data_IF_944660091611
#
_entry.id   IF_944660091611
#
_cell.length_a   1.000
_cell.length_b   1.000
_cell.length_c   1.000
_cell.angle_alpha   90.00
_cell.angle_beta   90.00
_cell.angle_gamma   90.00
#
_symmetry.space_group_name_H-M   'P 1'
#
loop_
_entity.id
_entity.type
_entity.pdbx_description
1 polymer ?
#
# COMPACT_ATOMS: atom_id res chain seq x y z
N UNK A 1 4.79 -1.05 -14.84
CA UNK A 1 5.59 -0.62 -13.92
C UNK A 1 6.53 -0.84 -13.91
N UNK A 2 7.85 0.16 -13.28
CA UNK A 2 9.28 -0.23 -13.76
C UNK A 2 10.07 -0.07 -12.48
N UNK A 3 10.40 -0.71 -12.48
CA UNK A 3 11.40 -1.39 -10.72
C UNK A 3 12.98 -0.42 -10.92
N UNK A 4 13.20 0.44 -10.06
CA UNK A 4 14.56 0.67 -9.98
C UNK A 4 15.63 -0.33 -9.67
N UNK A 5 16.39 -0.79 -10.72
CA UNK A 5 17.91 -1.52 -10.97
C UNK A 5 18.98 -0.83 -10.08
N UNK A 6 20.02 -1.48 -9.64
CA UNK A 6 20.80 -1.13 -8.61
C UNK A 6 22.07 0.15 -9.50
N UNK A 7 22.34 -0.60 -10.75
CA UNK A 7 23.12 0.09 -12.09
C UNK A 7 22.53 1.18 -12.68
N UNK A 8 21.37 1.78 -12.19
CA UNK A 8 20.45 2.88 -12.85
C UNK A 8 20.38 3.87 -11.51
N UNK A 9 20.86 3.53 -10.66
CA UNK A 9 20.66 4.79 -9.34
C UNK A 9 20.82 6.09 -9.92
N UNK A 10 22.35 6.12 -10.40
CA UNK A 10 23.11 7.76 -10.78
C UNK A 10 21.82 8.09 -11.58
N UNK A 11 21.49 7.42 -12.85
CA UNK A 11 20.94 8.16 -13.39
C UNK A 11 19.38 9.10 -13.54
N UNK A 12 18.77 8.58 -12.26
CA UNK A 12 17.39 8.91 -11.62
C UNK A 12 17.58 10.03 -10.79
N UNK A 13 18.44 10.97 -10.81
CA UNK A 13 18.70 12.04 -10.14
C UNK A 13 18.57 13.20 -11.19
N UNK A 14 18.08 14.23 -10.51
CA UNK A 14 17.23 14.39 -9.12
C UNK A 14 16.02 13.61 -9.42
N UNK A 15 15.43 13.26 -8.49
CA UNK A 15 14.20 12.18 -8.52
C UNK A 15 13.34 13.19 -7.19
N UNK A 16 11.76 12.74 -7.32
CA UNK A 16 11.37 12.99 -5.79
C UNK A 16 10.86 11.80 -5.10
N UNK A 17 11.42 11.60 -3.81
CA UNK A 17 10.54 10.66 -3.21
C UNK A 17 9.33 10.70 -2.38
N UNK A 18 8.57 10.06 -2.97
CA UNK A 18 7.24 9.87 -1.85
C UNK A 18 7.34 8.76 -1.18
N UNK A 19 7.11 8.77 0.04
CA UNK A 19 7.21 8.49 1.23
C UNK A 19 5.82 8.58 2.20
N UNK A 20 5.43 6.71 1.55
CA UNK A 20 4.09 6.70 2.69
C UNK A 20 3.92 5.71 3.61
N UNK A 21 3.55 6.72 4.57
CA UNK A 21 3.90 5.72 6.27
C UNK A 21 2.68 5.96 6.72
N UNK A 22 2.27 6.18 7.82
CA UNK A 22 1.32 7.10 8.76
C UNK A 22 0.53 8.24 7.79
N UNK A 23 1.76 9.29 7.47
CA UNK A 23 0.92 10.04 6.43
C UNK A 23 1.94 9.78 5.11
N UNK A 24 1.94 10.78 4.38
CA UNK A 24 2.66 10.86 3.03
C UNK A 24 3.66 12.26 3.01
N UNK A 25 4.62 12.13 2.67
CA UNK A 25 6.07 12.94 2.64
C UNK A 25 6.85 13.33 1.22
N UNK A 26 7.03 14.57 0.34
CA UNK A 26 7.74 14.60 -0.32
C UNK A 26 9.04 14.92 -0.07
N UNK A 27 10.04 14.41 -0.69
CA UNK A 27 11.69 14.65 -0.60
C UNK A 27 12.30 14.60 -1.89
N UNK A 28 12.82 15.91 -1.94
CA UNK A 28 13.59 16.35 -3.13
C UNK A 28 14.98 15.23 -3.53
N UNK A 29 15.57 14.49 -3.83
CA UNK A 29 16.93 13.96 -3.38
C UNK A 29 17.47 14.59 -4.48
N UNK A 30 19.01 15.62 -4.72
CA UNK A 30 19.27 15.57 -5.50
C UNK A 30 21.02 14.95 -5.66
N UNK A 31 20.96 14.06 -4.76
CA UNK A 31 22.22 13.33 -5.24
C UNK A 31 22.49 12.49 -3.72
N UNK A 32 23.39 11.49 -3.68
CA UNK A 32 23.26 10.31 -2.35
C UNK A 32 23.62 11.44 -0.95
N UNK A 33 24.18 12.17 -1.14
CA UNK A 33 23.96 12.64 0.09
C UNK A 33 23.42 14.03 0.21
N UNK A 34 22.44 14.51 -0.95
CA UNK A 34 21.65 15.40 -0.19
C UNK A 34 20.34 15.79 -0.82
N UNK A 35 19.53 15.35 0.64
CA UNK A 35 17.88 15.62 0.14
C UNK A 35 17.26 16.46 1.43
N UNK A 36 16.24 17.11 0.91
CA UNK A 36 15.46 17.77 1.83
C UNK A 36 13.91 17.83 1.74
N UNK A 37 12.83 17.88 2.74
CA UNK A 37 11.61 17.74 2.58
C UNK A 37 11.18 18.60 2.08
N UNK A 38 10.38 18.50 0.64
CA UNK A 38 9.38 19.66 0.02
C UNK A 38 8.48 19.65 0.24
N UNK A 39 7.63 19.01 1.07
CA UNK A 39 6.47 18.84 1.41
C UNK A 39 5.50 17.62 2.05
N UNK A 40 4.48 17.35 2.65
CA UNK A 40 3.79 15.88 2.81
C UNK A 40 2.46 16.40 2.91
N UNK A 41 1.58 15.19 3.47
CA UNK A 41 0.31 15.37 3.46
C UNK A 41 -0.28 14.20 4.73
N UNK A 42 -0.87 14.42 5.62
CA UNK A 42 -1.57 14.23 6.51
C UNK A 42 -2.39 12.50 6.19
N UNK A 43 -2.39 12.70 4.91
CA UNK A 43 -3.50 11.63 4.21
C UNK A 43 -2.28 10.41 3.67
N UNK A 44 -2.69 9.50 4.42
CA UNK A 44 -1.37 8.23 4.31
C UNK A 44 -2.23 6.89 4.61
N UNK A 45 -1.25 5.84 5.32
CA UNK A 45 -1.32 4.37 5.56
C UNK A 45 -2.09 4.81 7.16
N UNK A 46 -1.77 5.64 7.74
CA UNK A 46 -3.12 5.83 9.62
C UNK A 46 -4.22 6.29 8.93
N UNK A 47 -4.34 7.40 8.18
CA UNK A 47 -5.81 7.84 7.48
C UNK A 47 -6.66 6.41 6.89
N UNK A 48 -6.00 6.05 5.98
CA UNK A 48 -6.97 4.81 5.46
C UNK A 48 -7.15 3.87 6.73
N UNK A 49 -6.44 3.27 7.64
CA UNK A 49 -6.29 2.39 8.48
C UNK A 49 -7.28 2.88 9.52
N UNK A 50 -7.54 4.08 9.59
CA UNK A 50 -8.41 4.82 10.81
C UNK A 50 -9.58 4.95 10.32
N UNK A 51 -9.72 5.46 9.32
CA UNK A 51 -11.38 5.18 8.25
C UNK A 51 -12.31 3.64 8.44
N UNK A 52 -11.08 2.70 7.71
CA UNK A 52 -10.92 1.70 7.30
C UNK A 52 -11.80 0.89 9.09
N UNK A 53 -11.09 1.17 9.83
CA UNK A 53 -11.61 0.59 11.57
C UNK A 53 -12.97 0.98 11.98
N UNK A 54 -13.37 2.06 11.57
CA UNK A 54 -14.95 3.11 11.78
C UNK A 54 -15.61 2.70 10.83
N UNK A 55 -15.18 2.47 9.81
CA UNK A 55 -16.22 2.15 8.41
C UNK A 55 -16.61 0.80 7.79
N UNK A 56 -15.39 -0.03 8.39
CA UNK A 56 -15.30 -1.68 7.99
C UNK A 56 -15.68 -2.63 8.60
N UNK A 57 -16.04 -4.02 8.90
CA UNK A 57 -16.08 -5.15 10.07
C UNK A 57 -14.76 -5.51 10.04
N UNK A 58 -14.30 -5.82 11.62
CA UNK A 58 -12.76 -5.84 12.09
C UNK A 58 -12.16 -6.88 10.96
N UNK A 59 -12.69 -7.89 10.26
CA UNK A 59 -12.11 -9.12 8.95
C UNK A 59 -11.70 -7.95 8.16
N UNK A 60 -11.81 -7.12 8.09
CA UNK A 60 -11.16 -6.10 6.74
C UNK A 60 -10.76 -4.69 7.05
N UNK A 61 -10.30 -4.50 8.49
CA UNK A 61 -9.81 -3.43 9.13
C UNK A 61 -8.76 -3.68 10.23
N UNK A 62 -8.52 -4.66 10.46
CA UNK A 62 -7.45 -4.65 11.53
C UNK A 62 -5.52 -4.70 10.92
N UNK A 63 -5.27 -4.76 10.01
CA UNK A 63 -4.10 -4.84 9.33
C UNK A 63 -4.39 -3.83 8.00
N UNK A 64 -3.67 -3.38 7.34
CA UNK A 64 -3.70 -3.03 6.05
C UNK A 64 -3.94 -4.01 4.78
N UNK A 65 -3.25 -5.07 5.07
CA UNK A 65 -3.41 -6.31 4.41
C UNK A 65 -4.50 -7.05 4.14
N UNK A 66 -5.03 -6.58 5.24
CA UNK A 66 -7.11 -6.82 5.20
C UNK A 66 -7.47 -6.32 4.52
N UNK A 67 -7.43 -4.40 4.31
CA UNK A 67 -8.35 -3.81 3.49
C UNK A 67 -7.90 -4.32 2.23
N UNK A 68 -6.89 -4.13 2.11
CA UNK A 68 -6.64 -4.64 0.59
C UNK A 68 -7.20 -6.66 -0.33
N UNK A 69 -7.29 -6.52 1.01
CA UNK A 69 -7.91 -8.25 0.28
C UNK A 69 -9.08 -8.12 0.47
N UNK A 70 -10.00 -7.17 1.54
CA UNK A 70 -11.31 -7.15 1.05
C UNK A 70 -11.87 -5.85 0.03
N UNK A 71 -10.92 -5.50 -0.25
CA UNK A 71 -11.09 -4.36 -1.85
C UNK A 71 -10.56 -5.38 -2.89
N UNK A 72 -10.22 -6.19 -2.89
CA UNK A 72 -9.63 -6.48 -4.04
C UNK A 72 -10.02 -6.84 -5.81
N UNK A 73 -11.31 -7.05 -5.61
CA UNK A 73 -12.32 -7.34 -6.77
C UNK A 73 -12.92 -6.35 -6.92
N UNK A 74 -13.03 -5.38 -6.29
CA UNK A 74 -14.52 -4.69 -5.90
C UNK A 74 -14.30 -2.80 -7.13
N UNK A 75 -15.21 -2.73 -7.69
CA UNK A 75 -15.23 -1.24 -8.04
C UNK A 75 -15.39 -0.33 -7.33
N UNK A 76 -14.95 0.68 -7.14
CA UNK A 76 -15.65 1.79 -6.47
C UNK A 76 -16.60 2.70 -7.14
N UNK A 77 -16.88 2.46 -8.73
CA UNK A 77 -17.99 3.24 -8.87
C UNK A 77 -19.47 3.12 -8.09
N UNK A 78 -19.61 2.69 -7.28
CA UNK A 78 -20.84 2.68 -6.40
C UNK A 78 -20.70 3.65 -5.49
N UNK A 79 -19.63 3.92 -5.03
CA UNK A 79 -19.86 4.52 -3.92
C UNK A 79 -19.05 5.90 -4.36
N UNK A 80 -17.38 6.00 -5.18
CA UNK A 80 -16.97 7.42 -5.46
C UNK A 80 -18.45 8.06 -6.92
N UNK A 81 -18.51 9.70 -6.61
CA UNK A 81 -18.69 10.29 -7.86
C UNK A 81 -17.70 10.39 -8.85
N UNK A 82 -18.39 10.06 -10.20
CA UNK A 82 -17.73 9.85 -11.24
C UNK A 82 -17.74 11.30 -12.09
N UNK A 83 -17.34 11.71 -13.01
CA UNK A 83 -17.68 12.97 -14.13
C UNK A 83 -18.83 12.17 -14.73
N UNK A 84 -18.87 11.04 -15.14
CA UNK A 84 -20.39 10.51 -16.02
C UNK A 84 -21.40 10.60 -15.11
N UNK A 85 -21.36 10.46 -13.74
CA UNK A 85 -22.75 10.83 -12.94
C UNK A 85 -23.34 12.42 -12.92
N UNK A 86 -22.13 13.23 -13.27
CA UNK A 86 -22.56 14.65 -13.03
C UNK A 86 -23.70 15.53 -14.82
N UNK A 87 -22.41 14.65 -15.66
CA UNK A 87 -22.49 15.46 -17.09
C UNK A 87 -23.10 14.50 -18.24
N UNK A 88 -23.54 12.85 -17.47
CA UNK A 88 -24.06 12.22 -17.85
C UNK A 88 -22.97 11.32 -19.32
N UNK A 89 -21.71 11.55 -19.46
CA UNK A 89 -20.71 10.82 -19.86
C UNK A 89 -19.69 11.67 -20.08
N UNK A 90 -18.68 11.43 -20.76
CA UNK A 90 -16.90 12.14 -20.80
C UNK A 90 -17.18 13.76 -20.67
N UNK A 91 -16.46 14.31 -20.39
CA UNK A 91 -16.14 16.00 -20.16
C UNK A 91 -15.17 16.20 -21.37
N UNK A 92 -15.51 16.66 -22.34
CA UNK A 92 -14.43 16.65 -23.62
C UNK A 92 -13.71 18.34 -23.46
N UNK A 93 -14.77 19.03 -22.70
CA UNK A 93 -13.83 20.73 -23.28
C UNK A 93 -13.00 20.72 -22.30
N UNK A 94 -12.93 20.29 -21.39
CA UNK A 94 -11.81 19.96 -19.88
C UNK A 94 -10.89 18.80 -20.03
N UNK A 95 -11.11 17.92 -20.94
CA UNK A 95 -10.58 16.16 -21.52
C UNK A 95 -10.46 15.49 -20.39
N UNK A 96 -12.01 15.55 -19.92
CA UNK A 96 -12.26 14.61 -18.26
C UNK A 96 -12.74 13.30 -19.06
N UNK A 97 -12.42 12.48 -18.41
CA UNK A 97 -13.10 10.96 -19.18
C UNK A 97 -14.52 10.61 -17.81
N UNK A 98 -15.23 9.98 -18.23
CA UNK A 98 -16.75 9.82 -17.61
C UNK A 98 -16.13 8.75 -16.77
N UNK A 99 -15.06 8.17 -17.09
CA UNK A 99 -15.17 7.00 -15.59
C UNK A 99 -13.99 7.63 -14.52
N UNK A 100 -14.17 9.25 -14.61
CA UNK A 100 -12.96 9.53 -14.09
C UNK A 100 -13.78 10.17 -12.53
N UNK A 101 -13.27 9.72 -11.01
CA UNK A 101 -13.60 10.10 -10.16
C UNK A 101 -13.57 11.62 -10.02
N UNK A 102 -14.72 12.41 -9.90
CA UNK A 102 -15.02 13.66 -9.28
C UNK A 102 -15.22 13.80 -8.18
N UNK A 103 -15.57 12.81 -7.43
CA UNK A 103 -15.59 12.95 -5.87
C UNK A 103 -15.77 11.59 -5.09
N UNK A 104 -14.98 11.62 -4.16
CA UNK A 104 -14.52 10.48 -3.63
C UNK A 104 -15.63 10.44 -2.13
N UNK A 105 -15.96 8.84 -2.55
CA UNK A 105 -17.53 9.26 -1.34
C UNK A 105 -18.22 9.48 -1.49
N UNK A 106 -18.56 10.10 -3.49
CA UNK A 106 -20.01 11.90 -2.92
C UNK A 106 -21.06 10.96 -3.52
N UNK A 107 -21.01 9.29 -3.62
CA UNK A 107 -22.58 8.71 -3.97
C UNK A 107 -22.91 8.36 -2.69
N UNK A 108 -22.16 8.51 -1.61
CA UNK A 108 -22.24 8.30 -0.09
C UNK A 108 -23.18 9.38 0.67
N UNK A 109 -24.06 10.07 -0.13
CA UNK A 109 -24.55 11.44 0.57
C UNK A 109 -25.71 10.65 0.39
N UNK A 110 -26.50 10.43 -0.35
CA UNK A 110 -27.29 9.49 -1.18
C UNK A 110 -27.43 8.03 0.02
N UNK A 111 -28.94 8.17 1.58
CA UNK A 111 -29.06 7.11 2.39
C UNK A 111 -29.20 5.98 1.18
N UNK A 112 -30.05 5.38 0.44
CA UNK A 112 -30.10 4.66 -0.08
C UNK A 112 -28.90 4.04 -0.56
N UNK A 113 -28.02 4.91 -1.28
CA UNK A 113 -26.63 3.78 -1.70
C UNK A 113 -25.76 3.41 -0.44
N UNK A 114 -26.03 4.42 0.28
CA UNK A 114 -25.00 4.28 2.08
C UNK A 114 -25.54 2.56 2.56
N UNK A 115 -27.06 2.63 2.11
CA UNK A 115 -27.55 1.12 3.03
C UNK A 115 -27.12 0.07 2.13
N UNK A 116 -26.23 0.25 0.53
CA UNK A 116 -26.17 -1.08 0.05
C UNK A 116 -24.88 -0.96 -0.29
N UNK A 117 -23.87 -0.02 -0.15
CA UNK A 117 -22.67 -0.59 0.22
C UNK A 117 -21.56 -1.41 0.62
N UNK A 118 -21.41 -2.49 -0.31
CA UNK A 118 -20.96 -3.25 0.64
C UNK A 118 -18.87 -2.87 1.04
N UNK A 119 -18.79 -3.26 2.20
CA UNK A 119 -17.62 -3.36 3.03
C UNK A 119 -16.26 -3.64 1.82
N UNK A 120 -16.65 -4.02 1.02
CA UNK A 120 -15.24 -4.38 -0.59
C UNK A 120 -15.24 -2.99 -0.89
N UNK A 121 -16.25 -2.42 -1.13
CA UNK A 121 -16.57 -1.03 -2.29
C UNK A 121 -15.89 0.01 -1.28
N UNK A 122 -16.39 0.20 -0.27
CA UNK A 122 -15.47 1.21 0.82
C UNK A 122 -14.21 0.85 0.97
N UNK A 123 -13.49 -0.25 0.83
CA UNK A 123 -12.60 -0.70 1.25
C UNK A 123 -11.73 -0.64 -0.05
N UNK A 124 -12.10 -0.39 -0.90
CA UNK A 124 -11.62 0.13 -2.57
C UNK A 124 -11.50 1.67 -2.80
N UNK A 125 -12.72 2.33 -2.40
CA UNK A 125 -12.85 3.78 -2.06
C UNK A 125 -11.85 4.39 -1.55
N UNK A 126 -11.50 4.01 -0.89
CA UNK A 126 -10.24 4.46 0.62
C UNK A 126 -8.88 4.43 0.37
N UNK A 127 -9.05 3.28 -0.55
CA UNK A 127 -7.44 2.46 -1.38
C UNK A 127 -7.33 4.07 -2.66
N UNK A 128 -8.10 3.81 -2.92
CA UNK A 128 -8.15 4.57 -4.48
C UNK A 128 -8.17 6.50 -3.76
N UNK A 129 -8.96 6.87 -2.95
CA UNK A 129 -8.78 7.69 -2.40
C UNK A 129 -7.03 8.63 -2.32
N UNK A 130 -6.61 7.61 -1.00
CA UNK A 130 -5.31 7.86 -0.95
C UNK A 130 -4.22 7.63 -1.86
N UNK A 131 -4.79 6.66 -2.57
CA UNK A 131 -3.82 6.36 -4.18
C UNK A 131 -3.90 7.86 -5.06
N UNK A 132 -4.72 8.23 -5.80
CA UNK A 132 -5.04 9.54 -6.50
C UNK A 132 -5.14 10.80 -5.26
N UNK A 133 -5.03 11.30 -4.34
CA UNK A 133 -4.40 12.20 -3.64
C UNK A 133 -2.63 12.40 -3.29
N UNK A 134 -2.52 10.88 -3.25
CA UNK A 134 -0.74 10.83 -3.45
C UNK A 134 -0.50 10.99 -4.91
N UNK A 135 -1.05 10.82 -5.52
CA UNK A 135 -0.56 10.75 -7.22
C UNK A 135 -0.23 11.91 -7.66
N UNK A 136 -1.85 12.96 -7.32
CA UNK A 136 -1.65 14.06 -7.55
C UNK A 136 -0.83 14.98 -6.68
N UNK A 137 -0.65 14.96 -5.71
CA UNK A 137 0.74 15.63 -5.07
C UNK A 137 1.80 15.62 -5.19
N UNK A 138 2.48 14.02 -5.64
CA UNK A 138 3.24 13.45 -6.61
C UNK A 138 3.85 14.58 -7.52
N UNK A 139 2.93 14.33 -8.61
CA UNK A 139 2.83 15.69 -9.92
C UNK A 139 2.68 17.13 -9.54
N UNK A 140 2.32 17.30 -8.97
CA UNK A 140 1.94 18.90 -8.37
C UNK A 140 3.73 18.97 -7.81
N UNK A 141 4.31 18.47 -6.88
CA UNK A 141 5.57 18.24 -6.37
C UNK A 141 6.87 18.57 -7.38
N UNK A 142 6.64 17.55 -8.12
CA UNK A 142 7.47 16.69 -9.31
C UNK A 142 7.78 17.92 -10.39
N UNK A 143 6.51 18.99 -10.73
CA UNK A 143 6.16 19.52 -11.54
C UNK A 143 6.87 20.95 -11.09
N UNK A 144 6.87 21.54 -9.88
CA UNK A 144 7.15 22.47 -8.97
C UNK A 144 8.83 22.39 -9.46
N UNK A 145 9.13 21.55 -8.98
CA UNK A 145 10.63 21.57 -8.95
C UNK A 145 11.42 20.97 -10.05
N UNK A 146 10.79 20.47 -11.37
CA UNK A 146 11.22 20.30 -12.91
C UNK A 146 11.96 18.67 -12.78
N UNK A 147 11.11 18.02 -12.08
CA UNK A 147 11.69 16.41 -11.53
C UNK A 147 11.13 15.84 -12.52
N UNK A 148 11.23 14.74 -13.41
CA UNK A 148 10.44 13.77 -14.42
C UNK A 148 10.49 12.25 -13.35
N UNK A 149 11.33 12.19 -11.89
CA UNK A 149 11.75 10.66 -11.95
C UNK A 149 10.79 10.89 -10.64
N UNK A 150 10.16 9.98 -9.97
CA UNK A 150 9.33 10.14 -9.20
C UNK A 150 9.41 8.49 -8.62
N UNK A 151 10.10 8.72 -7.16
CA UNK A 151 10.44 7.25 -6.83
C UNK A 151 8.98 7.27 -5.81
N UNK A 152 8.49 6.11 -5.58
CA UNK A 152 7.28 5.89 -4.50
C UNK A 152 7.73 4.65 -3.32
N UNK A 153 7.56 4.83 -2.30
CA UNK A 153 8.18 4.21 -0.86
C UNK A 153 7.53 4.40 0.39
N UNK A 154 7.35 3.14 1.13
CA UNK A 154 6.44 2.57 1.98
C UNK A 154 5.54 1.78 2.64
N UNK A 155 5.26 1.98 3.99
CA UNK A 155 4.70 0.91 4.59
C UNK A 155 3.68 -0.22 3.69
N UNK A 156 2.67 0.87 2.64
CA UNK A 156 1.49 -0.30 2.14
C UNK A 156 2.23 -0.76 0.65
N UNK A 157 3.67 -0.94 1.06
CA UNK A 157 3.98 -1.66 -0.52
C UNK A 157 5.07 -3.11 -0.59
N UNK A 158 4.29 -4.11 0.59
CA UNK A 158 4.07 -5.52 0.69
C UNK A 158 3.73 -5.73 -0.65
N UNK A 159 4.59 -7.02 -1.12
CA UNK A 159 4.32 -7.82 -2.42
C UNK A 159 2.98 -8.10 -2.60
N UNK A 160 1.94 -8.24 -1.75
CA UNK A 160 0.16 -7.88 -2.05
C UNK A 160 0.10 -6.74 -2.76
N UNK A 161 0.21 -5.58 -3.09
CA UNK A 161 0.17 -4.38 -3.38
C UNK A 161 -0.18 -3.73 -4.88
N UNK A 162 0.53 -4.76 -5.88
CA UNK A 162 -0.29 -3.86 -7.25
C UNK A 162 -1.48 -3.40 -7.27
N UNK A 163 -2.23 -3.31 -6.64
CA UNK A 163 -3.33 -2.78 -6.66
C UNK A 163 -3.08 -1.32 -6.72
N UNK A 164 -2.76 -1.08 -5.49
CA UNK A 164 -2.23 0.21 -4.82
C UNK A 164 -1.56 1.20 -5.81
N UNK A 165 -0.25 0.07 -6.15
CA UNK A 165 0.39 0.54 -7.60
C UNK A 165 0.01 1.06 -9.33
N UNK A 166 -0.81 -0.16 -9.10
CA UNK A 166 -2.11 0.36 -10.34
C UNK A 166 -2.97 1.81 -10.05
N UNK A 167 -3.51 2.01 -9.21
CA UNK A 167 -4.25 3.25 -9.25
C UNK A 167 -3.30 4.10 -8.89
N UNK A 168 -2.10 4.38 -8.30
CA UNK A 168 -1.51 5.54 -8.55
C UNK A 168 -0.75 5.73 -9.31
N UNK A 169 -0.37 5.00 -9.99
CA UNK A 169 0.62 4.78 -11.64
C UNK A 169 -0.87 5.59 -12.68
N UNK A 170 -1.74 4.81 -12.51
CA UNK A 170 -2.87 5.39 -13.81
C UNK A 170 -3.35 6.38 -13.59
N UNK A 171 -3.46 7.07 -12.20
CA UNK A 171 -3.53 8.52 -11.85
C UNK A 171 -2.48 9.41 -12.00
N UNK A 172 -1.18 8.88 -11.44
CA UNK A 172 0.02 9.66 -11.62
C UNK A 172 0.22 9.78 -13.46
N UNK A 173 -0.30 8.92 -14.23
CA UNK A 173 0.05 8.85 -15.54
C UNK A 173 -1.35 10.06 -16.23
N UNK A 174 -2.55 10.00 -15.88
CA UNK A 174 -3.68 11.42 -15.79
C UNK A 174 -2.72 12.36 -15.88
N UNK A 175 -2.23 12.77 -14.88
CA UNK A 175 -1.90 14.35 -13.98
C UNK A 175 -0.59 14.53 -15.29
N UNK A 176 0.19 13.69 -15.20
CA UNK A 176 1.44 13.70 -15.94
C UNK A 176 1.60 13.56 -17.91
N UNK A 177 0.60 13.32 -18.16
CA UNK A 177 0.69 12.79 -20.23
C UNK A 177 1.79 11.89 -20.13
N UNK A 178 2.10 10.84 -19.10
CA UNK A 178 3.07 10.25 -19.36
C UNK A 178 4.47 10.56 -19.28
N UNK A 179 4.80 12.14 -18.97
CA UNK A 179 5.90 12.96 -19.34
C UNK A 179 6.95 12.84 -17.92
N UNK A 180 6.21 12.68 -17.27
CA UNK A 180 6.97 11.96 -15.69
C UNK A 180 6.92 9.76 -15.62
N UNK A 181 7.79 9.57 -15.24
CA UNK A 181 7.75 8.31 -14.59
C UNK A 181 7.63 7.72 -13.07
N UNK A 182 7.08 6.76 -12.87
CA UNK A 182 6.77 6.56 -11.57
C UNK A 182 7.62 4.98 -10.82
N UNK A 183 8.00 4.70 -10.37
CA UNK A 183 9.68 4.39 -10.14
C UNK A 183 9.01 3.50 -8.66
N UNK A 184 9.22 1.87 -8.56
CA UNK A 184 8.86 1.47 -7.24
C UNK A 184 10.28 0.81 -6.82
N UNK A 185 10.47 0.29 -5.74
CA UNK A 185 11.73 -0.29 -4.93
C UNK A 185 11.11 -1.65 -4.52
N UNK A 186 12.27 -2.65 -4.73
CA UNK A 186 11.02 -4.07 -4.09
C UNK A 186 10.88 -4.61 -2.64
N UNK A 187 11.92 -3.66 -1.94
CA UNK A 187 12.38 -3.83 -0.97
C UNK A 187 12.47 -2.52 0.02
N UNK A 188 11.17 -1.14 -0.53
CA UNK A 188 11.04 0.17 -0.17
C UNK A 188 11.01 0.30 1.72
N UNK A 189 10.37 -1.19 1.59
CA UNK A 189 9.97 -0.87 3.61
C UNK A 189 11.31 -0.63 4.84
N UNK A 190 12.27 -1.47 3.86
CA UNK A 190 13.30 -1.69 4.88
C UNK A 190 14.35 -0.70 4.60
N UNK A 191 13.71 0.30 3.73
CA UNK A 191 14.75 1.39 3.23
C UNK A 191 15.70 2.57 5.08
N UNK A 192 14.78 2.20 5.09
CA UNK A 192 14.78 3.23 6.75
C UNK A 192 15.94 2.60 7.84
N UNK A 193 15.42 1.19 8.52
CA UNK A 193 16.16 0.10 8.68
C UNK A 193 17.87 -0.03 8.64
N UNK A 194 17.76 0.25 6.92
CA UNK A 194 18.85 -0.08 5.81
C UNK A 194 19.90 0.98 6.44
N UNK A 195 19.36 2.31 6.14
CA UNK A 195 19.86 3.71 6.14
C UNK A 195 20.49 3.55 7.70
N UNK A 196 19.56 3.63 9.00
CA UNK A 196 20.37 3.14 10.21
C UNK A 196 21.79 2.34 10.71
N UNK A 197 21.30 1.32 9.93
CA UNK A 197 22.37 0.03 9.96
C UNK A 197 23.88 0.75 9.36
N UNK A 198 23.68 0.83 8.29
CA UNK A 198 25.37 1.87 7.73
C UNK A 198 25.63 3.51 8.00
N UNK A 199 24.70 4.26 9.18
CA UNK A 199 25.06 4.66 9.54
C UNK A 199 25.93 4.36 10.64
N UNK A 200 25.61 3.82 11.08
CA UNK A 200 26.53 2.47 12.43
C UNK A 200 27.52 2.12 11.86
N UNK A 201 27.36 1.52 11.23
CA UNK A 201 28.92 1.07 10.32
C UNK A 201 29.73 2.39 10.02
N UNK A 202 29.30 3.63 8.94
CA UNK A 202 29.94 4.31 9.32
C UNK A 202 30.53 5.05 10.44
N UNK A 203 30.19 5.35 11.43
CA UNK A 203 29.89 5.80 12.88
C UNK A 203 31.52 5.01 13.40
N UNK A 204 31.00 3.73 13.96
CA UNK A 204 32.35 2.64 14.04
C UNK A 204 33.19 2.97 13.40
N UNK A 205 33.43 2.75 11.56
CA UNK A 205 34.94 2.94 11.63
C UNK A 205 35.34 4.02 11.81
N UNK A 206 34.76 5.31 11.66
CA UNK A 206 35.10 6.93 11.93
C UNK A 206 36.10 6.93 13.38
N UNK A 207 35.34 6.25 14.34
CA UNK A 207 35.70 6.29 15.94
C UNK A 207 37.04 5.97 16.34
N UNK A 208 37.62 4.59 15.14
CA UNK A 208 39.25 4.22 15.35
C UNK A 208 40.28 3.99 14.61
N UNK A 209 40.74 5.11 14.53
CA UNK A 209 41.83 4.97 13.56
C UNK A 209 42.99 4.42 14.80
N UNK A 210 43.22 3.24 13.91
CA UNK A 210 44.05 2.30 14.66
C UNK A 210 43.73 1.23 15.63
N UNK A 211 42.43 0.42 15.40
CA UNK A 211 41.84 -0.94 15.55
C UNK A 211 42.01 -1.23 14.20
N UNK A 212 42.63 -2.10 14.00
CA UNK A 212 42.45 -3.40 13.00
C UNK A 212 40.94 -3.75 13.25
N UNK A 213 40.02 -3.81 12.09
CA UNK A 213 39.00 -4.68 12.34
C UNK A 213 39.02 -5.80 12.76
N UNK A 214 39.42 -6.25 13.97
CA UNK A 214 39.52 -8.38 13.93
C UNK A 214 38.73 -8.57 12.65
N UNK A 215 39.00 -9.22 11.71
CA UNK A 215 38.22 -9.81 10.55
C UNK A 215 36.97 -10.80 11.41
N UNK A 216 35.60 -10.01 11.62
CA UNK A 216 34.91 -10.66 11.87
C UNK A 216 35.08 -12.63 11.18
N UNK A 217 36.12 -13.00 12.25
CA UNK A 217 36.36 -14.81 11.56
C UNK A 217 34.94 -15.02 10.22
N UNK A 218 35.75 -15.04 9.53
CA UNK A 218 34.53 -15.74 8.52
C UNK A 218 33.69 -16.90 9.32
N UNK A 219 32.33 -16.79 9.88
CA UNK A 219 31.31 -17.34 10.32
C UNK A 219 31.38 -18.34 8.83
N UNK A 220 31.99 -19.26 8.81
CA UNK A 220 31.70 -20.08 7.41
C UNK A 220 30.52 -21.09 8.36
N UNK A 221 29.63 -20.78 8.39
CA UNK A 221 27.93 -20.92 8.72
C UNK A 221 26.88 -19.88 8.28
N UNK A 222 26.76 -19.71 6.82
CA UNK A 222 25.88 -20.95 6.30
C UNK A 222 25.61 -20.40 4.58
N UNK A 223 26.45 -21.27 3.79
CA UNK A 223 25.89 -21.77 2.61
C UNK A 223 25.07 -23.37 2.71
N UNK A 224 25.62 -23.53 3.91
CA UNK A 224 25.38 -25.30 4.40
C UNK A 224 23.91 -25.27 4.58
N UNK A 225 23.48 -24.36 5.13
CA UNK A 225 22.36 -24.08 5.92
C UNK A 225 20.98 -23.48 4.95
N UNK A 226 21.36 -22.66 4.14
CA UNK A 226 20.76 -21.96 3.00
C UNK A 226 20.41 -23.53 1.88
N UNK A 227 21.42 -24.83 1.60
CA UNK A 227 20.98 -25.27 0.81
C UNK A 227 20.50 -26.52 1.77
N UNK A 228 20.51 -26.84 3.14
CA UNK A 228 19.82 -27.77 3.76
C UNK A 228 18.03 -26.78 3.98
N UNK A 229 18.11 -26.10 3.82
CA UNK A 229 16.70 -25.51 4.24
C UNK A 229 15.94 -25.41 2.57
N UNK A 230 16.99 -24.91 1.72
CA UNK A 230 16.27 -25.21 0.12
C UNK A 230 15.82 -26.48 0.04
N UNK A 231 16.89 -27.40 0.08
CA UNK A 231 16.47 -28.88 0.10
C UNK A 231 15.46 -29.47 0.98
N UNK A 232 15.48 -29.55 2.23
CA UNK A 232 13.77 -29.21 3.11
C UNK A 232 12.82 -28.47 2.46
N UNK A 233 13.05 -27.36 1.95
CA UNK A 233 11.86 -27.15 1.62
C UNK A 233 11.37 -27.75 0.26
N UNK A 234 12.13 -28.26 -0.60
CA UNK A 234 12.01 -29.21 -1.55
C UNK A 234 11.26 -30.50 -1.32
N UNK A 235 12.21 -31.26 -0.47
CA UNK A 235 10.94 -32.40 0.21
C UNK A 235 9.71 -32.00 0.81
N UNK A 236 9.01 -31.31 1.47
CA UNK A 236 8.48 -31.05 1.93
C UNK A 236 7.24 -30.78 0.92
N UNK A 237 7.64 -30.06 -0.38
CA UNK A 237 6.80 -29.49 -1.83
C UNK A 237 6.35 -31.14 -1.68
N UNK A 238 7.55 -31.80 -2.09
CA UNK A 238 7.15 -33.28 -2.59
C UNK A 238 6.41 -34.26 -2.11
N UNK A 239 6.20 -33.96 -0.64
CA UNK A 239 5.86 -34.57 0.07
C UNK A 239 4.18 -34.56 -0.02
N UNK A 240 3.87 -32.83 0.32
CA UNK A 240 2.52 -32.45 0.09
C UNK A 240 2.45 -33.13 -1.22
N UNK A 241 3.24 -33.21 -2.05
CA UNK A 241 2.16 -33.73 -3.82
C UNK A 241 1.47 -34.92 -3.48
N UNK A 242 2.08 -36.08 -2.42
CA UNK A 242 2.11 -37.60 -2.36
C UNK A 242 0.63 -37.78 -1.67
N UNK A 243 0.49 -37.28 -0.91
CA UNK A 243 -0.66 -37.06 0.37
C UNK A 243 -2.10 -36.90 -0.16
N UNK A 244 -2.04 -36.43 -1.75
CA UNK A 244 -3.46 -36.19 -2.15
C UNK A 244 -3.70 -37.23 -3.43
N UNK A 245 -3.82 -38.34 -3.14
CA UNK A 245 -4.64 -39.60 -4.07
C UNK A 245 -4.65 -40.53 -2.83
N UNK A 246 -5.64 -40.89 -2.74
CA UNK A 246 -6.90 -41.55 -1.77
C UNK A 246 -6.30 -41.05 -0.27
N UNK A 247 -7.72 -41.05 0.09
CA UNK A 247 -9.09 -41.28 0.58
C UNK A 247 -10.62 -40.76 0.20
N UNK A 248 -11.46 -41.99 0.62
CA UNK A 248 -12.74 -41.07 0.25
C UNK A 248 -13.66 -40.65 1.48
N UNK A 249 -14.76 -39.70 0.46
CA UNK A 249 -15.53 -39.49 1.77
C UNK A 249 -16.15 -40.79 2.61
N UNK A 250 -17.72 -40.56 3.19
CA UNK A 250 -18.51 -39.03 4.04
C UNK A 250 -19.28 -39.50 5.00
N UNK A 251 -19.44 -38.82 6.35
CA UNK A 251 -20.21 -38.56 7.33
C UNK A 251 -19.99 -37.92 8.44
N UNK A 252 -21.33 -36.92 8.52
CA UNK A 252 -21.69 -36.67 9.45
C UNK A 252 -21.30 -36.78 10.99
N UNK A 253 -21.84 -35.03 12.12
CA UNK A 253 -21.93 -35.46 13.20
C UNK A 253 -22.57 -33.96 13.16
N UNK A 254 -24.10 -34.44 13.38
CA UNK A 254 -24.94 -32.54 14.05
C UNK A 254 -24.00 -32.67 15.57
N UNK A 255 -23.80 -31.09 15.94
CA UNK A 255 -24.28 -30.79 17.75
C UNK A 255 -24.70 -29.66 17.24
N UNK A 256 -26.13 -29.42 17.62
CA UNK A 256 -27.08 -28.17 17.93
C UNK A 256 -26.17 -26.60 18.62
N UNK A 257 -27.05 -25.60 18.59
CA UNK A 257 -27.44 -24.80 19.82
C UNK A 257 -25.76 -23.83 20.11
N UNK A 258 -26.05 -22.62 20.62
CA UNK A 258 -26.79 -21.76 21.04
C UNK A 258 -26.97 -20.48 20.34
N UNK A 259 -28.02 -20.16 19.49
CA UNK A 259 -28.71 -18.74 19.36
C UNK A 259 -28.17 -17.43 20.65
N UNK A 260 -27.76 -16.63 20.70
CA UNK A 260 -27.76 -15.01 22.07
C UNK A 260 -28.36 -14.33 21.23
N UNK A 261 -29.82 -13.93 21.33
CA UNK A 261 -30.58 -12.67 20.81
C UNK A 261 -30.07 -11.43 21.60
N UNK A 262 -29.41 -10.60 20.59
CA UNK A 262 -29.58 -8.88 21.41
C UNK A 262 -30.45 -8.27 20.82
N UNK A 263 -31.35 -8.12 21.90
CA UNK A 263 -32.55 -7.62 22.33
C UNK A 263 -32.22 -6.15 22.29
N UNK A 264 -32.48 -4.76 21.79
CA UNK A 264 -31.92 -3.32 22.31
C UNK A 264 -32.94 -2.72 23.76
N UNK A 265 -32.24 -2.59 24.80
CA UNK A 265 -32.99 -2.08 26.03
C UNK A 265 -32.90 -0.43 25.93
N UNK A 266 -34.61 0.00 25.22
CA UNK A 266 -34.45 1.49 25.63
C UNK A 266 -34.41 2.19 26.46
N UNK A 267 -33.89 3.21 27.19
CA UNK A 267 -33.66 3.80 28.32
C UNK A 267 -35.56 4.89 28.79
N UNK A 268 -35.61 4.63 29.74
CA UNK A 268 -37.15 5.21 30.56
C UNK A 268 -36.39 6.35 30.95
N UNK A 269 -37.25 7.20 30.24
CA UNK A 269 -38.01 8.76 30.70
C UNK A 269 -38.03 8.46 32.17
N UNK A 270 -37.31 9.81 33.27
CA UNK A 270 -37.85 10.11 34.19
C UNK A 270 -38.56 11.31 34.86
N UNK A 271 -39.78 11.82 34.73
CA UNK A 271 -40.16 12.78 35.30
C UNK A 271 -40.08 12.90 36.76
N UNK A 272 -39.71 14.20 37.10
CA UNK A 272 -39.11 14.76 38.66
C UNK A 272 -38.11 15.48 38.92
#
# INVERSE_FOLDING_TARGET
>A
MEFVNSERFQSIFPFLMVSMKSGTSFYRVDSPTSMYRVGGSPIGGATVMGMARHMLPAKCSRTPADILRCGKTCDFSPLDLLVSDIYGGDYPSIGLKGNTVASSFGKANNKEQREHVKSSEIARSLMNLMSMNTAQLAYLHASLYGIDNVVFVGYLLDTHLLQVFSSIQSSFNFWTGGRMKALYFRHAHYLGALGALLKRESTLATMTPGRELIPCDTVTLEQSLLDERLTNLNVSVNTASKIRKNTVQPWELDEDDDEDELTPVLPRQLEG
#
